data_IF_588172314111
#
_entry.id   IF_588172314111
#
_cell.length_a   1.000
_cell.length_b   1.000
_cell.length_c   1.000
_cell.angle_alpha   90.00
_cell.angle_beta   90.00
_cell.angle_gamma   90.00
#
_symmetry.space_group_name_H-M   'P 1'
#
loop_
_entity.id
_entity.type
_entity.pdbx_description
1 polymer ?
#
# COMPACT_ATOMS: atom_id res chain seq x y z
N UNK A 1 44.63 -13.51 -1.19
CA UNK A 1 43.82 -12.25 -1.21
C UNK A 1 42.86 -12.50 -0.04
N UNK A 2 43.02 -11.60 1.39
CA UNK A 2 42.04 -12.31 2.19
C UNK A 2 40.30 -11.52 1.51
N UNK A 3 39.90 -12.34 1.60
CA UNK A 3 38.10 -12.10 1.00
C UNK A 3 37.78 -10.39 2.23
N UNK A 4 37.21 -9.76 1.25
CA UNK A 4 36.23 -8.77 1.83
C UNK A 4 35.33 -9.29 2.89
N UNK A 5 35.39 -8.84 4.42
CA UNK A 5 34.72 -8.93 5.33
C UNK A 5 33.16 -8.66 4.86
N UNK A 6 32.34 -9.94 5.20
CA UNK A 6 31.21 -9.41 4.72
C UNK A 6 30.62 -8.29 5.65
N UNK A 7 29.59 -7.56 5.40
CA UNK A 7 29.00 -6.52 6.58
C UNK A 7 28.28 -7.45 7.91
N UNK A 8 28.19 -6.64 8.78
CA UNK A 8 27.14 -6.95 9.67
C UNK A 8 25.97 -6.54 9.75
N UNK A 9 25.16 -7.14 10.24
CA UNK A 9 23.46 -6.46 10.55
C UNK A 9 24.01 -5.11 10.88
N UNK A 10 24.33 -4.69 11.86
CA UNK A 10 24.41 -3.18 12.85
C UNK A 10 24.78 -2.57 11.47
N UNK A 11 26.48 -2.71 10.34
CA UNK A 11 26.58 -1.70 9.53
C UNK A 11 25.36 -1.76 8.37
N UNK A 12 24.86 -2.96 8.08
CA UNK A 12 23.80 -2.57 6.74
C UNK A 12 22.45 -2.05 7.66
N UNK A 13 22.20 -1.86 8.70
CA UNK A 13 20.86 -1.25 9.13
C UNK A 13 20.90 0.61 9.39
N UNK A 14 22.61 0.64 9.48
CA UNK A 14 23.33 2.12 9.33
C UNK A 14 23.17 2.61 7.77
N UNK A 15 23.40 1.83 7.36
CA UNK A 15 23.56 2.12 5.89
C UNK A 15 22.34 2.13 4.96
N UNK A 16 21.41 1.70 5.33
CA UNK A 16 20.28 1.31 4.90
C UNK A 16 19.47 2.66 5.60
N UNK A 17 19.80 2.83 6.89
CA UNK A 17 19.04 4.39 7.47
C UNK A 17 19.33 5.79 6.93
N UNK A 18 21.10 5.86 6.37
CA UNK A 18 21.74 6.99 6.03
C UNK A 18 20.75 6.94 4.67
N UNK A 19 20.91 5.83 3.45
CA UNK A 19 20.57 5.90 2.43
C UNK A 19 18.76 6.60 2.55
N UNK A 20 18.22 6.07 3.02
CA UNK A 20 16.51 6.33 3.58
C UNK A 20 16.51 7.88 4.28
N UNK A 21 17.36 8.13 4.80
CA UNK A 21 17.60 9.85 5.38
C UNK A 21 17.94 10.83 4.42
N UNK A 22 18.54 10.20 3.35
CA UNK A 22 18.90 10.89 2.35
C UNK A 22 17.85 11.27 1.53
N UNK A 23 17.24 10.19 1.41
CA UNK A 23 15.69 10.50 0.16
C UNK A 23 14.87 11.25 1.10
N UNK A 24 14.63 11.20 2.46
CA UNK A 24 13.83 12.46 2.81
C UNK A 24 13.81 12.85 3.19
N UNK A 25 15.55 13.57 3.02
CA UNK A 25 15.70 15.03 3.29
C UNK A 25 15.56 15.71 1.45
N UNK A 26 15.86 14.70 0.52
CA UNK A 26 15.68 15.12 -1.16
C UNK A 26 14.26 15.45 -1.14
N UNK A 27 13.19 14.73 -0.66
CA UNK A 27 11.94 14.72 -0.78
C UNK A 27 11.24 15.76 0.01
N UNK A 28 11.84 16.31 0.96
CA UNK A 28 11.59 17.74 1.42
C UNK A 28 11.85 18.79 0.68
N UNK A 29 10.52 19.49 1.06
CA UNK A 29 10.93 20.94 0.22
C UNK A 29 10.41 20.70 -1.35
N UNK A 30 9.12 19.61 -1.97
CA UNK A 30 9.02 19.37 -2.96
C UNK A 30 7.31 19.64 -3.09
N UNK A 31 6.84 19.72 -4.30
CA UNK A 31 5.48 20.01 -3.94
C UNK A 31 4.77 18.40 -3.89
N UNK A 32 3.54 17.99 -2.75
CA UNK A 32 3.45 16.45 -3.48
C UNK A 32 1.88 16.54 -2.85
N UNK A 33 1.48 14.94 -2.45
CA UNK A 33 0.31 14.73 -1.63
C UNK A 33 0.06 15.16 -0.30
N UNK A 34 1.50 15.52 0.82
CA UNK A 34 1.07 16.13 1.77
C UNK A 34 0.06 17.40 1.98
N UNK A 35 0.59 18.45 1.02
CA UNK A 35 0.17 19.56 0.96
C UNK A 35 -1.39 19.64 0.96
N UNK A 36 -1.57 18.39 -0.33
CA UNK A 36 -3.46 18.16 -0.45
C UNK A 36 -4.20 17.86 0.80
N UNK A 37 -3.55 16.81 1.57
CA UNK A 37 -3.69 16.56 3.14
C UNK A 37 -4.19 17.31 3.67
N UNK A 38 -3.33 18.51 3.54
CA UNK A 38 -2.99 19.95 4.67
C UNK A 38 -3.76 20.63 4.58
N UNK A 39 -4.30 21.20 3.15
CA UNK A 39 -5.28 21.75 2.50
C UNK A 39 -6.82 21.47 2.51
N UNK A 40 -6.61 20.07 2.48
CA UNK A 40 -7.93 19.54 2.94
C UNK A 40 -8.47 19.77 4.34
N UNK A 41 -7.61 19.47 5.08
CA UNK A 41 -7.28 19.59 6.58
C UNK A 41 -7.85 21.14 6.72
N UNK A 42 -7.64 22.14 6.21
CA UNK A 42 -8.00 23.49 6.72
C UNK A 42 -9.30 23.65 6.26
N UNK A 43 -9.79 23.03 4.80
CA UNK A 43 -11.15 23.39 4.24
C UNK A 43 -11.69 23.16 4.90
N UNK A 44 -11.74 21.57 5.82
CA UNK A 44 -12.29 21.37 6.58
C UNK A 44 -13.18 22.08 7.43
N UNK A 45 -12.16 22.49 8.18
CA UNK A 45 -12.57 23.28 9.37
C UNK A 45 -13.45 24.68 9.14
N UNK A 46 -12.83 25.26 8.23
CA UNK A 46 -13.08 26.58 7.50
C UNK A 46 -14.75 26.28 6.88
N UNK A 47 -14.93 25.24 6.81
CA UNK A 47 -16.76 24.47 6.21
C UNK A 47 -16.57 24.19 4.44
N UNK A 48 -15.21 24.30 3.90
CA UNK A 48 -15.56 24.03 2.77
C UNK A 48 -15.61 22.58 1.99
N UNK A 49 -15.81 22.16 0.85
CA UNK A 49 -16.75 21.45 0.41
C UNK A 49 -15.41 20.08 -0.24
N UNK A 50 -14.62 19.56 0.83
CA UNK A 50 -13.39 18.96 0.46
C UNK A 50 -13.49 17.81 -0.22
N UNK A 51 -14.64 16.93 -0.57
CA UNK A 51 -15.22 15.85 -1.55
C UNK A 51 -15.69 16.62 -2.74
N UNK A 52 -15.40 17.99 -2.80
CA UNK A 52 -16.46 18.17 -4.08
C UNK A 52 -15.54 19.17 -4.74
N UNK A 53 -14.33 19.70 -4.20
CA UNK A 53 -13.28 21.04 -4.63
C UNK A 53 -12.28 20.09 -4.48
N UNK A 54 -11.38 21.06 -5.92
CA UNK A 54 -10.07 20.70 -6.69
C UNK A 54 -8.56 21.32 -5.74
N UNK A 55 -7.70 19.89 -5.55
CA UNK A 55 -7.11 20.79 -5.09
C UNK A 55 -5.55 20.28 -6.18
N UNK A 56 -4.53 21.13 -6.29
CA UNK A 56 -3.73 21.31 -6.74
C UNK A 56 -4.10 21.42 -8.57
N UNK A 57 -5.12 21.89 -8.71
CA UNK A 57 -5.49 22.51 -9.93
C UNK A 57 -6.20 21.07 -10.68
N UNK A 58 -5.97 20.45 -9.78
CA UNK A 58 -6.32 18.76 -10.41
C UNK A 58 -7.08 17.33 -9.50
N UNK A 59 -6.63 17.11 -8.58
CA UNK A 59 -6.64 16.44 -7.26
C UNK A 59 -7.83 16.39 -6.31
N UNK A 60 -8.91 15.43 -6.42
CA UNK A 60 -10.09 15.18 -5.35
C UNK A 60 -9.01 14.77 -4.06
N UNK A 61 -9.72 14.73 -3.13
CA UNK A 61 -9.26 14.93 -1.75
C UNK A 61 -10.18 12.87 -1.64
N UNK A 62 -9.51 12.11 -1.57
CA UNK A 62 -10.14 10.79 -1.42
C UNK A 62 -10.53 10.09 0.22
N UNK A 63 -9.82 10.99 1.36
CA UNK A 63 -9.75 9.94 2.50
C UNK A 63 -10.59 10.34 3.38
N UNK A 64 -10.62 10.29 4.94
CA UNK A 64 -11.71 10.04 5.77
C UNK A 64 -11.40 11.82 6.35
N UNK A 65 -12.09 12.22 6.50
CA UNK A 65 -12.09 13.75 7.57
C UNK A 65 -11.27 13.67 8.67
N UNK A 66 -11.43 12.78 9.63
CA UNK A 66 -10.32 12.39 10.76
C UNK A 66 -8.85 11.90 10.62
N UNK A 67 -8.86 11.99 9.15
CA UNK A 67 -7.01 11.90 8.64
C UNK A 67 -6.62 13.35 7.98
N UNK A 68 -7.27 13.79 7.60
CA UNK A 68 -7.23 14.99 7.09
C UNK A 68 -7.04 16.04 8.69
N UNK A 69 -7.99 16.18 9.46
CA UNK A 69 -7.67 16.98 10.73
C UNK A 69 -6.42 16.44 11.95
N UNK A 70 -5.96 14.83 11.28
CA UNK A 70 -4.95 14.60 12.10
C UNK A 70 -3.44 15.09 11.75
N UNK A 71 -3.60 15.28 10.44
CA UNK A 71 -2.13 15.91 9.89
C UNK A 71 -2.94 17.31 9.80
N UNK A 72 -3.34 17.89 10.44
CA UNK A 72 -3.39 19.08 10.20
C UNK A 72 -2.35 19.87 11.27
N UNK A 73 -2.10 19.52 12.44
CA UNK A 73 -0.87 20.17 13.40
C UNK A 73 0.38 20.21 12.49
N UNK A 74 0.72 19.70 11.56
CA UNK A 74 2.16 19.62 10.53
C UNK A 74 1.81 21.11 9.70
N UNK A 75 0.97 21.53 9.17
CA UNK A 75 0.54 22.98 8.94
C UNK A 75 0.87 23.84 9.52
N UNK A 76 1.42 23.61 11.10
CA UNK A 76 1.88 24.81 11.64
C UNK A 76 3.25 25.30 11.86
N UNK A 77 4.07 24.36 11.04
CA UNK A 77 5.48 24.24 10.92
C UNK A 77 5.25 24.70 9.10
N UNK A 78 6.99 25.39 9.19
CA UNK A 78 7.26 25.29 7.59
C UNK A 78 7.20 24.40 6.56
N UNK A 79 6.99 24.41 5.53
CA UNK A 79 6.31 23.25 4.68
C UNK A 79 7.21 22.15 4.54
N UNK A 80 8.77 22.54 4.04
CA UNK A 80 9.50 21.98 4.49
C UNK A 80 9.96 20.52 6.13
N UNK A 81 9.68 21.04 6.95
CA UNK A 81 10.02 20.78 8.21
C UNK A 81 8.54 19.99 8.16
N UNK A 82 7.32 20.15 7.78
CA UNK A 82 6.14 18.72 7.39
C UNK A 82 6.37 18.18 6.66
N UNK A 83 7.32 18.11 5.95
CA UNK A 83 7.34 17.20 5.08
C UNK A 83 8.28 16.51 5.36
N UNK A 84 9.47 16.88 6.09
CA UNK A 84 10.06 16.57 6.60
C UNK A 84 9.80 15.47 8.17
N UNK A 85 8.74 15.83 8.83
CA UNK A 85 8.30 15.16 9.69
C UNK A 85 7.36 14.10 9.59
N UNK A 86 7.01 14.52 8.12
CA UNK A 86 5.85 13.07 7.32
C UNK A 86 6.70 11.92 6.81
N UNK A 87 8.01 12.25 6.25
CA UNK A 87 8.68 11.22 5.12
C UNK A 87 9.68 10.66 6.58
N UNK A 88 9.85 11.48 7.61
CA UNK A 88 10.69 10.43 8.84
C UNK A 88 9.40 9.40 9.61
N UNK A 89 8.06 9.76 9.76
CA UNK A 89 7.17 9.11 10.15
C UNK A 89 7.44 7.62 9.23
N UNK A 90 7.24 8.01 7.81
CA UNK A 90 6.77 6.42 7.03
C UNK A 90 8.00 5.86 7.24
N UNK A 91 9.19 6.38 6.98
CA UNK A 91 10.73 5.68 7.48
C UNK A 91 10.22 4.51 8.80
N UNK A 92 9.51 5.46 10.37
CA UNK A 92 9.50 4.56 10.95
C UNK A 92 8.37 3.75 11.01
N UNK A 93 7.65 3.78 10.03
CA UNK A 93 6.47 3.11 9.77
C UNK A 93 6.90 1.84 8.60
N UNK A 94 7.66 2.16 8.11
CA UNK A 94 8.25 1.13 7.23
C UNK A 94 9.15 -0.10 7.98
N UNK A 95 10.40 0.77 8.85
CA UNK A 95 11.07 -0.35 10.17
C UNK A 95 10.32 -1.10 10.92
N UNK A 96 8.94 -0.47 10.92
CA UNK A 96 7.76 -1.26 11.91
C UNK A 96 7.53 -2.53 11.05
N UNK A 97 7.35 -2.16 9.83
CA UNK A 97 7.03 -3.34 9.26
C UNK A 97 7.68 -4.03 8.88
N UNK A 98 9.23 -4.00 8.71
CA UNK A 98 9.93 -4.87 7.98
C UNK A 98 10.66 -5.88 9.47
N UNK A 99 10.04 -4.97 10.84
CA UNK A 99 10.18 -6.05 12.12
C UNK A 99 9.23 -7.25 12.16
N UNK A 100 7.80 -6.95 11.46
CA UNK A 100 6.79 -7.44 11.58
C UNK A 100 6.91 -8.72 10.63
N UNK A 101 7.51 -8.36 8.94
CA UNK A 101 7.75 -9.38 8.50
C UNK A 101 8.85 -10.33 8.54
N UNK A 102 9.99 -9.84 8.92
CA UNK A 102 11.25 -10.57 9.47
C UNK A 102 10.81 -11.96 10.79
N UNK A 103 9.54 -11.34 11.21
CA UNK A 103 9.14 -12.53 12.15
C UNK A 103 8.53 -13.28 11.88
N UNK A 104 7.37 -13.33 10.48
CA UNK A 104 6.71 -13.96 10.24
C UNK A 104 7.71 -14.91 9.11
N UNK A 105 9.02 -14.31 8.44
CA UNK A 105 10.06 -15.09 7.93
C UNK A 105 11.31 -16.27 8.30
N UNK A 106 10.48 -16.11 9.75
CA UNK A 106 11.66 -16.25 10.66
C UNK A 106 13.19 -16.06 10.58
N UNK A 107 13.06 -14.71 10.00
CA UNK A 107 14.62 -13.74 10.14
C UNK A 107 15.87 -14.06 11.20
N UNK A 108 15.43 -14.52 12.20
CA UNK A 108 16.09 -14.74 13.45
C UNK A 108 17.27 -16.19 13.44
N UNK A 109 16.31 -16.94 12.50
CA UNK A 109 17.06 -18.45 12.20
C UNK A 109 18.16 -17.96 11.09
N UNK A 110 18.41 -16.75 10.54
CA UNK A 110 19.51 -15.92 9.60
C UNK A 110 20.62 -16.78 10.33
N UNK A 111 22.25 -16.71 10.01
CA UNK A 111 23.06 -16.02 10.48
C UNK A 111 23.82 -14.24 9.81
N UNK A 112 24.56 -14.05 11.18
CA UNK A 112 24.43 -12.46 11.22
C UNK A 112 24.60 -12.22 9.56
N UNK A 113 25.47 -12.92 8.81
CA UNK A 113 25.67 -12.52 7.70
C UNK A 113 24.63 -12.47 6.07
N UNK A 114 24.47 -13.71 6.25
CA UNK A 114 22.94 -13.56 5.88
C UNK A 114 21.70 -12.44 5.78
N UNK A 115 21.56 -12.22 7.54
CA UNK A 115 20.56 -11.18 7.61
C UNK A 115 21.11 -9.62 7.21
N UNK A 116 22.47 -9.31 7.41
CA UNK A 116 22.99 -8.16 7.20
C UNK A 116 22.78 -7.87 5.34
N UNK A 117 22.85 -9.14 4.09
CA UNK A 117 22.66 -9.22 2.76
C UNK A 117 21.13 -9.32 2.88
N UNK A 118 20.29 -9.66 3.41
CA UNK A 118 19.03 -9.78 3.40
C UNK A 118 18.58 -8.13 4.01
N UNK A 119 18.69 -7.40 4.63
CA UNK A 119 18.43 -6.50 4.93
C UNK A 119 18.66 -5.05 4.11
N UNK A 120 20.30 -5.25 2.99
CA UNK A 120 20.18 -4.55 2.45
C UNK A 120 19.70 -5.13 0.76
N UNK A 121 19.70 -6.29 0.38
CA UNK A 121 18.58 -6.72 -0.08
C UNK A 121 17.13 -6.10 -0.64
N UNK A 122 16.55 -6.39 0.70
CA UNK A 122 15.37 -5.58 0.68
C UNK A 122 15.43 -4.07 0.42
N UNK A 123 15.73 -3.14 0.66
CA UNK A 123 16.10 -1.76 0.35
C UNK A 123 16.45 -1.72 -1.43
N UNK A 124 17.13 -2.19 -1.58
CA UNK A 124 17.83 -2.07 -2.90
C UNK A 124 16.62 -2.83 -3.49
N UNK A 125 16.23 -3.65 -3.29
CA UNK A 125 14.71 -4.45 -3.90
C UNK A 125 13.64 -3.71 -4.09
N UNK A 126 13.29 -3.14 -2.73
CA UNK A 126 12.22 -2.05 -2.92
C UNK A 126 12.87 -0.70 -2.85
N UNK A 127 13.82 -0.32 -3.43
CA UNK A 127 14.37 1.13 -3.63
C UNK A 127 13.16 2.22 -4.54
N UNK A 128 12.61 1.50 -5.45
CA UNK A 128 11.69 2.42 -6.49
C UNK A 128 10.39 2.80 -5.53
N UNK A 129 10.50 1.90 -5.27
CA UNK A 129 8.62 1.92 -4.75
C UNK A 129 9.01 2.64 -2.97
N UNK A 130 9.88 2.63 -2.87
CA UNK A 130 9.98 3.48 -1.43
C UNK A 130 10.47 5.00 -1.60
N UNK A 131 11.23 5.45 -2.74
CA UNK A 131 11.60 6.52 -3.00
C UNK A 131 10.41 7.41 -3.47
N UNK A 132 9.77 6.50 -4.17
CA UNK A 132 8.71 6.89 -4.82
C UNK A 132 7.14 7.63 -3.95
N UNK A 133 7.14 6.38 -2.88
CA UNK A 133 6.51 7.13 -1.78
C UNK A 133 6.63 8.47 -0.83
N UNK A 134 8.42 8.43 -0.80
CA UNK A 134 8.35 9.92 0.37
C UNK A 134 8.61 10.57 -0.85
N UNK A 135 9.07 11.06 -2.26
CA UNK A 135 8.83 12.00 -3.15
C UNK A 135 7.11 12.29 -3.33
N UNK A 136 5.91 11.31 -3.27
CA UNK A 136 4.87 11.52 -3.62
C UNK A 136 4.02 12.20 -2.41
N UNK A 137 4.99 11.89 -1.49
CA UNK A 137 4.35 12.05 0.09
C UNK A 137 3.34 11.22 0.85
N UNK A 138 3.36 9.94 -0.13
CA UNK A 138 2.07 9.06 0.26
C UNK A 138 2.06 8.40 1.49
N UNK A 139 0.64 7.81 1.74
CA UNK A 139 0.21 7.12 3.00
C UNK A 139 0.56 5.50 2.73
N UNK A 140 1.14 5.32 1.50
CA UNK A 140 0.86 3.93 2.04
C UNK A 140 2.03 3.13 3.07
N UNK A 141 3.00 3.66 3.34
CA UNK A 141 3.65 3.36 4.51
C UNK A 141 3.24 3.18 5.83
N UNK A 142 2.10 3.99 6.18
CA UNK A 142 1.48 4.26 7.40
C UNK A 142 0.07 2.73 6.79
N UNK A 143 -0.32 2.86 5.88
CA UNK A 143 -1.25 1.64 5.03
C UNK A 143 -0.75 0.36 5.06
N UNK A 144 0.12 0.12 4.90
CA UNK A 144 0.93 -0.79 5.29
C UNK A 144 1.56 -1.20 6.16
N UNK A 145 2.04 -0.34 7.56
CA UNK A 145 1.65 -0.83 8.63
C UNK A 145 0.39 -0.89 9.56
N UNK A 146 -0.21 -0.03 9.67
CA UNK A 146 -1.58 -0.31 10.07
C UNK A 146 -1.78 -1.55 9.74
N UNK A 147 -1.67 -2.47 8.09
CA UNK A 147 -2.40 -3.13 7.96
C UNK A 147 -1.42 -4.92 8.60
N UNK A 148 -0.33 -4.84 8.63
CA UNK A 148 0.22 -5.73 9.28
C UNK A 148 0.61 -5.76 10.55
N UNK A 149 0.03 -4.40 11.30
CA UNK A 149 -0.05 -4.28 12.78
C UNK A 149 -1.31 -4.86 13.44
N UNK A 150 -2.67 -4.70 12.90
CA UNK A 150 -3.63 -5.08 12.62
C UNK A 150 -3.10 -6.68 12.45
N UNK A 151 -3.11 -7.01 11.64
CA UNK A 151 -2.80 -8.76 11.69
C UNK A 151 -2.01 -9.30 12.87
N UNK A 152 -1.13 -8.61 13.50
CA UNK A 152 0.02 -9.44 14.70
C UNK A 152 -0.73 -8.67 15.85
N UNK A 153 -1.66 -7.78 15.47
CA UNK A 153 -2.68 -7.36 17.14
C UNK A 153 -3.36 -8.48 17.22
N UNK A 154 -4.29 -9.26 16.29
CA UNK A 154 -5.06 -9.76 16.27
C UNK A 154 -4.55 -11.44 16.58
N UNK A 155 -3.43 -11.94 15.70
CA UNK A 155 -2.89 -13.17 16.26
C UNK A 155 -2.79 -12.99 17.46
N UNK A 156 -2.44 -11.95 18.43
CA UNK A 156 -2.05 -12.24 20.23
C UNK A 156 -3.56 -11.55 20.63
N UNK A 157 -4.65 -11.72 19.94
CA UNK A 157 -5.97 -11.97 20.55
C UNK A 157 -6.49 -10.33 21.04
N UNK A 158 -5.71 -9.17 20.97
CA UNK A 158 -5.80 -8.43 20.71
C UNK A 158 -6.78 -7.55 20.24
N UNK A 159 -7.79 -8.09 19.79
CA UNK A 159 -8.96 -7.72 18.84
C UNK A 159 -9.64 -6.03 18.66
N UNK A 160 -9.17 -5.36 19.37
CA UNK A 160 -9.54 -4.37 19.53
C UNK A 160 -8.81 -3.06 19.26
N UNK A 161 -7.63 -3.44 19.29
CA UNK A 161 -6.29 -2.36 18.72
C UNK A 161 -6.25 -2.81 17.23
N UNK A 162 -6.49 -4.27 16.83
CA UNK A 162 -6.61 -5.04 15.41
C UNK A 162 -7.42 -4.28 14.44
N UNK A 163 -8.59 -3.97 15.47
CA UNK A 163 -9.99 -3.39 14.83
C UNK A 163 -9.91 -2.10 14.34
N UNK A 164 -9.04 -1.48 15.34
CA UNK A 164 -9.22 0.32 15.47
C UNK A 164 -8.33 0.46 14.51
N UNK A 165 -6.58 0.52 14.20
CA UNK A 165 -6.10 0.17 12.93
C UNK A 165 -6.17 -0.28 12.11
N UNK A 166 -7.66 -1.80 11.57
CA UNK A 166 -7.78 -1.62 10.48
C UNK A 166 -8.84 -0.73 9.70
N UNK A 167 -10.01 -0.32 10.82
CA UNK A 167 -10.89 1.06 10.57
C UNK A 167 -10.14 2.15 10.87
N UNK A 168 -8.68 2.46 10.85
CA UNK A 168 -8.33 3.31 11.02
C UNK A 168 -7.70 3.66 9.26
N UNK A 169 -7.17 2.54 9.16
CA UNK A 169 -6.33 2.26 7.78
C UNK A 169 -7.52 2.57 6.41
N UNK A 170 -8.81 1.51 6.70
CA UNK A 170 -9.98 1.64 5.77
C UNK A 170 -10.16 3.05 5.83
N UNK A 171 -10.56 3.75 7.07
CA UNK A 171 -10.81 5.41 6.64
C UNK A 171 -10.05 6.27 5.84
N UNK A 172 -8.32 5.64 5.71
CA UNK A 172 -8.00 6.37 4.83
C UNK A 172 -7.66 6.02 3.43
N UNK A 173 -7.89 4.45 3.12
CA UNK A 173 -8.16 4.20 1.86
C UNK A 173 -8.87 3.04 1.83
N UNK A 174 -9.55 2.46 0.86
CA UNK A 174 -10.32 1.34 0.96
C UNK A 174 -9.31 -0.13 1.10
N UNK A 175 -8.28 -0.19 0.57
CA UNK A 175 -7.01 -1.01 0.97
C UNK A 175 -7.10 -2.31 2.08
N UNK A 176 -6.99 -1.98 2.72
CA UNK A 176 -7.31 -2.49 4.21
C UNK A 176 -8.33 -3.65 4.18
N UNK A 177 -9.61 -3.41 3.67
CA UNK A 177 -10.27 -4.34 3.17
C UNK A 177 -9.67 -5.95 2.50
N UNK A 178 -8.89 -6.00 2.20
CA UNK A 178 -8.21 -7.37 1.66
C UNK A 178 -7.60 -7.94 3.13
N UNK A 179 -6.69 -6.95 3.89
CA UNK A 179 -6.72 -7.49 5.27
C UNK A 179 -7.80 -7.77 6.27
N UNK A 180 -8.88 -7.23 6.13
CA UNK A 180 -9.97 -7.31 6.72
C UNK A 180 -10.89 -9.29 6.27
N UNK A 181 -10.80 -9.27 4.77
CA UNK A 181 -11.36 -10.40 4.23
C UNK A 181 -10.50 -11.37 4.68
N UNK A 182 -8.85 -11.40 4.79
CA UNK A 182 -8.02 -12.21 5.26
C UNK A 182 -8.04 -12.81 6.64
N UNK A 183 -8.61 -11.69 7.63
CA UNK A 183 -8.68 -11.58 9.40
C UNK A 183 -9.82 -12.56 9.34
N UNK A 184 -11.20 -12.15 8.69
CA UNK A 184 -12.37 -12.76 8.31
C UNK A 184 -11.97 -14.35 8.14
N UNK A 185 -11.62 -14.90 6.98
CA UNK A 185 -10.93 -15.79 6.80
C UNK A 185 -10.30 -16.98 7.34
N UNK A 186 -9.15 -16.32 8.64
CA UNK A 186 -8.65 -16.81 9.19
C UNK A 186 -9.35 -16.88 10.90
N UNK A 187 -10.63 -16.71 10.88
CA UNK A 187 -11.50 -16.69 12.03
C UNK A 187 -11.28 -16.03 12.96
N UNK A 188 -10.69 -14.61 12.60
CA UNK A 188 -10.72 -13.72 13.66
C UNK A 188 -11.64 -12.25 13.62
N UNK A 189 -12.57 -13.32 13.89
CA UNK A 189 -14.30 -12.81 14.06
C UNK A 189 -14.05 -12.19 15.01
N UNK A 190 -13.65 -11.35 16.09
CA UNK A 190 -13.79 -10.13 16.67
C UNK A 190 -13.51 -9.10 16.38
N UNK A 191 -12.27 -8.91 15.77
CA UNK A 191 -11.83 -8.11 14.92
C UNK A 191 -12.22 -7.62 13.69
N UNK A 192 -13.04 -8.82 12.84
CA UNK A 192 -13.63 -8.50 11.71
C UNK A 192 -14.96 -8.19 11.76
N UNK A 193 -15.91 -8.43 13.15
CA UNK A 193 -17.33 -7.51 13.46
C UNK A 193 -16.92 -6.48 13.96
N UNK A 194 -15.80 -6.31 14.43
CA UNK A 194 -15.53 -4.64 14.92
C UNK A 194 -15.48 -3.58 14.77
N UNK A 195 -14.38 -4.33 13.12
CA UNK A 195 -13.77 -3.26 12.43
C UNK A 195 -14.86 -2.02 11.68
N UNK A 196 -15.74 -2.70 10.95
CA UNK A 196 -16.74 -1.69 10.30
C UNK A 196 -17.18 -0.81 11.33
N UNK A 197 -17.88 -1.82 12.38
CA UNK A 197 -18.55 -0.35 13.33
C UNK A 197 -17.86 0.55 13.63
N UNK A 198 -16.14 0.34 14.20
CA UNK A 198 -15.06 1.30 14.41
C UNK A 198 -14.94 2.41 13.22
N UNK A 199 -14.90 2.00 11.98
CA UNK A 199 -15.01 2.57 10.23
C UNK A 199 -16.38 3.84 10.65
N UNK A 200 -17.34 2.76 10.85
CA UNK A 200 -18.32 4.27 11.22
C UNK A 200 -17.92 5.14 12.06
N UNK A 201 -17.65 4.74 13.01
CA UNK A 201 -17.22 6.05 13.91
C UNK A 201 -16.37 6.50 13.96
N UNK A 202 -15.14 6.43 13.00
CA UNK A 202 -14.17 7.13 12.11
C UNK A 202 -14.84 8.22 11.36
N UNK A 203 -15.85 7.63 10.06
CA UNK A 203 -16.14 8.06 8.78
C UNK A 203 -17.46 9.11 9.27
N UNK A 204 -18.17 8.81 9.90
CA UNK A 204 -19.40 9.36 10.52
C UNK A 204 -19.15 10.03 11.53
N UNK A 205 -19.08 8.78 12.95
CA UNK A 205 -19.42 9.41 14.34
C UNK A 205 -18.15 10.52 14.91
N UNK A 206 -16.83 10.69 14.48
CA UNK A 206 -16.29 11.55 15.16
C UNK A 206 -16.55 12.70 14.59
N UNK A 207 -16.77 12.95 13.18
CA UNK A 207 -17.04 13.83 12.60
C UNK A 207 -18.36 14.56 13.09
N UNK A 208 -19.18 14.10 13.28
CA UNK A 208 -20.79 14.72 14.03
C UNK A 208 -20.32 15.16 15.55
N UNK A 209 -19.56 14.16 15.74
CA UNK A 209 -18.97 15.42 17.26
C UNK A 209 -18.75 16.81 17.09
N UNK A 210 -17.74 16.99 15.98
CA UNK A 210 -16.69 18.12 15.51
C UNK A 210 -17.82 19.07 15.05
N UNK A 211 -18.66 18.76 13.80
CA UNK A 211 -19.22 19.42 12.85
C UNK A 211 -20.64 19.24 12.96
N UNK A 212 -21.48 18.47 13.63
CA UNK A 212 -23.23 18.46 13.81
C UNK A 212 -23.08 17.27 13.26
N UNK A 213 -24.23 16.40 13.26
CA UNK A 213 -24.33 15.14 12.77
C UNK A 213 -24.96 15.55 10.77
N UNK A 214 -25.76 16.64 10.66
CA UNK A 214 -26.20 17.01 9.07
C UNK A 214 -24.69 17.07 8.68
N UNK A 215 -23.54 18.11 8.58
CA UNK A 215 -22.04 18.15 8.33
C UNK A 215 -21.93 16.72 8.24
N UNK A 216 -21.81 16.41 9.57
CA UNK A 216 -21.23 14.41 9.02
C UNK A 216 -21.71 13.81 7.98
N UNK A 217 -23.31 13.92 7.60
CA UNK A 217 -23.67 13.30 6.86
C UNK A 217 -23.12 13.57 5.43
N UNK A 218 -23.27 15.04 5.17
CA UNK A 218 -23.05 15.63 4.06
C UNK A 218 -21.78 14.43 3.58
N UNK A 219 -20.88 14.98 4.63
CA UNK A 219 -18.91 14.69 4.28
C UNK A 219 -19.09 13.09 3.77
N UNK A 220 -19.76 12.18 4.53
CA UNK A 220 -20.21 10.65 4.07
C UNK A 220 -20.45 10.21 3.04
N UNK A 221 -21.61 10.61 2.34
CA UNK A 221 -22.33 10.56 0.94
C UNK A 221 -21.54 11.30 0.14
N UNK A 222 -20.97 12.55 -0.12
CA UNK A 222 -19.94 13.08 -0.75
C UNK A 222 -18.70 12.39 -1.01
N UNK A 223 -18.22 11.52 -0.15
CA UNK A 223 -16.97 11.06 -0.54
C UNK A 223 -17.76 9.22 -0.47
N UNK A 224 -18.47 9.03 -0.51
CA UNK A 224 -19.17 7.61 -0.67
C UNK A 224 -19.48 7.71 -2.20
N UNK A 225 -20.24 8.96 -2.77
CA UNK A 225 -20.21 8.94 -4.44
C UNK A 225 -18.72 9.29 -4.94
N UNK A 226 -17.86 10.26 -4.46
CA UNK A 226 -16.28 10.18 -4.97
C UNK A 226 -15.48 8.71 -5.39
N UNK A 227 -15.91 8.16 -3.99
CA UNK A 227 -15.59 6.44 -4.22
C UNK A 227 -15.96 5.49 -4.49
N UNK A 228 -17.54 5.68 -5.68
CA UNK A 228 -17.97 4.59 -5.91
C UNK A 228 -17.40 3.26 -6.76
N UNK A 229 -17.40 2.44 -6.41
CA UNK A 229 -16.63 1.13 -7.44
C UNK A 229 -17.67 0.99 -8.44
N UNK A 230 -18.59 1.27 -8.71
CA UNK A 230 -19.46 0.94 -9.85
C UNK A 230 -19.09 2.06 -10.97
N UNK A 231 -18.23 3.50 -10.79
CA UNK A 231 -18.31 4.41 -11.51
C UNK A 231 -17.58 4.11 -13.07
N UNK A 232 -17.49 4.11 -13.76
CA UNK A 232 -16.71 3.90 -15.12
C UNK A 232 -15.47 4.33 -15.21
N UNK A 233 -14.99 5.50 -14.24
CA UNK A 233 -14.00 5.97 -14.49
C UNK A 233 -12.86 4.95 -13.35
N UNK A 234 -13.64 4.73 -12.59
CA UNK A 234 -12.66 4.00 -11.37
C UNK A 234 -12.50 2.37 -11.74
N UNK A 235 -13.31 2.16 -12.99
CA UNK A 235 -13.63 0.44 -13.65
C UNK A 235 -11.84 0.63 -14.48
N UNK A 236 -12.31 1.67 -15.54
CA UNK A 236 -11.21 1.90 -16.73
C UNK A 236 -9.93 2.30 -15.64
N UNK A 237 -9.74 3.11 -14.89
CA UNK A 237 -8.72 3.15 -13.90
C UNK A 237 -7.92 4.18 -15.22
N UNK A 238 -8.00 5.03 -15.20
CA UNK A 238 -7.75 5.61 -16.32
C UNK A 238 -7.47 7.52 -16.33
N UNK A 239 -8.10 7.98 -15.28
CA UNK A 239 -7.98 9.18 -14.39
C UNK A 239 -6.64 9.95 -14.27
N UNK A 240 -5.74 9.55 -14.09
CA UNK A 240 -4.51 9.54 -13.95
C UNK A 240 -3.24 9.39 -14.44
N UNK A 241 -1.90 9.58 -14.69
CA UNK A 241 -1.15 9.11 -15.35
C UNK A 241 -0.72 8.06 -14.36
N UNK A 242 0.42 7.07 -15.19
CA UNK A 242 1.33 5.82 -14.12
C UNK A 242 -0.06 5.31 -13.08
N UNK A 243 -1.33 4.38 -13.51
CA UNK A 243 -1.87 3.86 -12.89
C UNK A 243 -1.36 2.18 -13.86
N UNK A 244 -1.43 1.25 -12.69
CA UNK A 244 -0.50 0.09 -12.77
C UNK A 244 -1.65 -1.08 -12.36
N UNK A 245 -2.94 -1.08 -12.29
CA UNK A 245 -3.49 -2.63 -11.89
C UNK A 245 -4.07 -2.91 -13.23
N UNK A 246 -4.76 -4.45 -12.93
CA UNK A 246 -5.15 -4.53 -14.01
C UNK A 246 -6.37 -3.87 -14.53
N UNK A 247 -6.81 -3.17 -13.88
CA UNK A 247 -7.90 -2.19 -14.70
C UNK A 247 -6.91 -1.37 -16.04
N UNK A 248 -6.08 -0.85 -15.43
CA UNK A 248 -5.03 0.08 -16.04
C UNK A 248 -5.00 -0.38 -17.83
N UNK A 249 -3.93 -1.45 -17.37
CA UNK A 249 -3.75 -2.31 -17.93
C UNK A 249 -4.82 -3.33 -19.03
N UNK A 250 -5.84 -3.57 -19.06
CA UNK A 250 -7.00 -4.32 -19.94
C UNK A 250 -7.47 -2.69 -20.49
N UNK A 251 -7.81 -1.57 -19.87
CA UNK A 251 -8.17 -0.59 -20.75
C UNK A 251 -6.85 -0.07 -21.37
N UNK A 252 -5.87 -0.10 -20.98
CA UNK A 252 -4.99 0.63 -22.19
C UNK A 252 -4.44 -0.13 -23.64
N UNK A 253 -4.85 -1.46 -23.29
CA UNK A 253 -4.82 -2.35 -24.41
C UNK A 253 -6.04 -3.14 -25.46
N UNK A 254 -7.37 -2.77 -24.43
CA UNK A 254 -8.20 -3.26 -25.10
C UNK A 254 -9.66 -2.67 -25.13
N UNK A 255 -8.90 -1.12 -24.52
CA UNK A 255 -10.86 -0.32 -24.64
C UNK A 255 -11.13 0.89 -25.51
N UNK A 256 -12.08 0.41 -26.43
CA UNK A 256 -12.36 1.56 -27.41
C UNK A 256 -12.23 2.60 -27.02
N UNK A 257 -12.48 2.92 -25.82
CA UNK A 257 -13.04 4.65 -24.98
C UNK A 257 -11.32 4.57 -24.22
N UNK A 258 -10.57 4.20 -24.03
CA UNK A 258 -9.63 3.78 -23.25
C UNK A 258 -8.54 4.83 -23.57
N UNK A 259 -8.28 5.63 -22.37
CA UNK A 259 -7.35 6.97 -22.73
C UNK A 259 -7.74 8.40 -21.60
N UNK A 260 -6.64 8.87 -21.64
CA UNK A 260 -7.21 10.43 -20.84
C UNK A 260 -5.94 11.49 -21.53
N UNK A 261 -5.96 12.30 -20.69
CA UNK A 261 -5.48 13.42 -21.70
C UNK A 261 -3.41 13.70 -21.09
N UNK A 262 -3.35 12.12 -20.57
CA UNK A 262 -2.02 12.12 -20.36
C UNK A 262 -1.60 10.82 -21.34
N UNK A 263 -2.55 10.23 -22.41
CA UNK A 263 -2.34 8.80 -22.94
C UNK A 263 -1.29 9.56 -24.05
N UNK A 264 -0.31 8.44 -24.25
CA UNK A 264 0.67 8.30 -25.09
C UNK A 264 0.34 8.37 -26.63
N UNK A 265 0.78 8.95 -27.55
CA UNK A 265 0.26 8.63 -28.79
C UNK A 265 1.39 7.64 -29.69
N UNK A 266 0.85 6.48 -28.77
CA UNK A 266 1.81 5.23 -29.19
C UNK A 266 0.74 4.15 -29.40
N UNK A 267 0.87 3.68 -30.68
CA UNK A 267 -0.27 2.51 -30.78
C UNK A 267 0.06 1.40 -30.09
N UNK A 268 -1.00 0.92 -29.04
CA UNK A 268 -0.67 0.04 -28.41
C UNK A 268 -1.85 -0.95 -27.96
N UNK A 269 -2.90 -0.34 -28.43
CA UNK A 269 -4.09 -1.17 -28.37
C UNK A 269 -4.37 -2.57 -29.50
N UNK A 270 -4.66 -3.59 -28.80
CA UNK A 270 -4.40 -4.70 -29.60
C UNK A 270 -5.99 -4.81 -30.09
N UNK A 271 -6.84 -3.98 -29.46
CA UNK A 271 -8.53 -4.52 -29.88
C UNK A 271 -9.25 -3.10 -29.38
N UNK A 272 -10.43 -2.80 -29.28
CA UNK A 272 -10.79 -1.92 -29.54
C UNK A 272 -12.49 -2.53 -28.75
N UNK A 273 -12.37 -2.88 -27.43
CA UNK A 273 -13.88 -3.46 -26.85
C UNK A 273 -14.80 -2.48 -26.46
N UNK A 274 -16.05 -2.33 -26.53
CA UNK A 274 -16.74 -1.07 -26.01
C UNK A 274 -16.82 -1.25 -24.11
N UNK A 275 -17.09 0.05 -23.88
CA UNK A 275 -17.04 0.07 -22.61
C UNK A 275 -18.19 -0.60 -21.71
N UNK A 276 -19.38 -1.09 -22.33
CA UNK A 276 -20.03 -2.09 -21.36
C UNK A 276 -19.62 -3.86 -21.32
N UNK A 277 -18.52 -4.35 -22.48
CA UNK A 277 -17.69 -5.10 -22.18
C UNK A 277 -16.42 -4.98 -21.22
N UNK A 278 -15.84 -3.54 -21.04
CA UNK A 278 -14.56 -3.32 -20.44
C UNK A 278 -15.61 -3.62 -18.72
N UNK A 279 -16.49 -2.69 -18.54
CA UNK A 279 -17.10 -3.51 -17.12
C UNK A 279 -17.18 -4.10 -16.55
N UNK A 280 -17.40 -5.18 -17.40
CA UNK A 280 -17.74 -6.86 -17.10
C UNK A 280 -16.38 -7.59 -17.30
N UNK A 281 -15.60 -7.25 -18.54
CA UNK A 281 -13.58 -8.17 -18.30
C UNK A 281 -12.80 -7.48 -16.93
N UNK A 282 -12.69 -6.67 -16.22
CA UNK A 282 -11.93 -5.85 -15.53
C UNK A 282 -12.50 -6.50 -14.13
N UNK A 283 -13.63 -6.46 -14.09
CA UNK A 283 -14.08 -6.90 -12.50
C UNK A 283 -13.77 -8.18 -12.35
N UNK A 284 -14.41 -9.03 -13.63
CA UNK A 284 -13.75 -10.39 -13.45
C UNK A 284 -12.38 -11.18 -13.46
N UNK A 285 -11.93 -10.02 -14.37
CA UNK A 285 -10.25 -10.02 -14.05
C UNK A 285 -9.34 -9.94 -12.52
N UNK A 286 -10.21 -9.16 -11.54
CA UNK A 286 -10.04 -8.48 -10.75
C UNK A 286 -10.05 -9.65 -9.71
N UNK A 287 -11.81 -10.64 -9.84
CA UNK A 287 -11.78 -11.32 -9.04
C UNK A 287 -11.10 -12.73 -9.42
N UNK A 288 -10.48 -13.30 -10.35
CA UNK A 288 -9.32 -14.23 -10.74
C UNK A 288 -8.51 -13.80 -10.30
N UNK A 289 -7.86 -12.97 -10.59
CA UNK A 289 -6.63 -12.42 -9.14
C UNK A 289 -6.92 -12.80 -8.46
N UNK A 290 -7.57 -11.58 -7.37
CA UNK A 290 -7.85 -11.82 -5.97
C UNK A 290 -8.78 -13.53 -5.67
N UNK A 291 -9.09 -14.48 -6.27
CA UNK A 291 -9.56 -15.89 -5.93
C UNK A 291 -8.00 -16.62 -5.87
N UNK A 292 -7.11 -16.52 -6.71
CA UNK A 292 -5.91 -16.59 -6.45
C UNK A 292 -5.05 -16.76 -4.74
N UNK A 293 -5.52 -15.63 -4.30
CA UNK A 293 -5.59 -15.97 -2.74
C UNK A 293 -5.72 -17.16 -2.26
N UNK A 294 -6.58 -17.72 -2.67
CA UNK A 294 -7.47 -19.36 -1.95
C UNK A 294 -6.21 -20.58 -1.96
N UNK A 295 -5.75 -20.19 -3.55
CA UNK A 295 -4.63 -21.22 -3.53
C UNK A 295 -3.85 -21.49 -2.19
N UNK A 296 -2.92 -19.84 -1.94
CA UNK A 296 -1.88 -19.78 -0.75
C UNK A 296 -2.79 -20.20 0.70
N UNK A 297 -3.72 -19.75 0.55
CA UNK A 297 -4.68 -19.97 2.12
C UNK A 297 -4.73 -21.05 2.49
N UNK A 298 -5.09 -22.04 1.34
CA UNK A 298 -5.33 -23.24 1.66
C UNK A 298 -7.11 -23.44 2.30
N UNK A 299 -7.68 -24.87 2.02
CA UNK A 299 -8.79 -24.82 2.64
C UNK A 299 -8.38 -26.12 3.96
N UNK A 300 -9.68 -25.62 5.05
CA UNK A 300 -10.62 -25.10 5.15
C UNK A 300 -10.48 -23.67 5.34
N UNK A 301 -11.39 -22.87 5.12
CA UNK A 301 -11.74 -21.27 5.75
C UNK A 301 -12.13 -21.36 7.17
N UNK A 302 -11.57 -20.33 8.04
CA UNK A 302 -12.17 -19.94 9.66
C UNK A 302 -11.15 -20.81 10.41
N UNK A 303 -9.86 -20.78 9.70
CA UNK A 303 -8.95 -21.58 10.89
C UNK A 303 -8.15 -20.61 11.21
N UNK A 304 -8.06 -20.30 12.35
CA UNK A 304 -6.14 -19.93 12.80
C UNK A 304 -4.91 -20.60 12.05
N UNK A 305 -3.80 -20.05 11.67
CA UNK A 305 -2.68 -20.42 10.72
C UNK A 305 -2.32 -21.77 12.10
N UNK A 306 -1.72 -22.36 11.16
CA UNK A 306 -0.82 -23.28 11.98
C UNK A 306 0.92 -22.86 12.36
N UNK A 307 1.60 -22.09 11.33
CA UNK A 307 2.77 -21.84 11.79
C UNK A 307 3.14 -20.52 10.93
N UNK A 308 4.29 -19.50 11.52
CA UNK A 308 4.79 -18.26 11.02
C UNK A 308 5.21 -18.36 9.65
N UNK A 309 5.75 -19.24 9.41
CA UNK A 309 6.24 -19.96 7.95
C UNK A 309 5.16 -19.93 7.00
N UNK A 310 3.96 -20.57 7.16
CA UNK A 310 3.27 -20.35 6.51
C UNK A 310 2.44 -18.72 6.35
N UNK A 311 2.58 -18.00 7.45
CA UNK A 311 1.92 -16.34 7.50
C UNK A 311 2.75 -15.80 6.39
N UNK A 312 4.08 -15.91 6.38
CA UNK A 312 4.99 -15.02 5.37
C UNK A 312 4.66 -15.21 4.12
N UNK A 313 4.12 -16.99 3.67
CA UNK A 313 3.81 -16.42 2.18
C UNK A 313 2.73 -16.42 2.07
N UNK A 314 1.82 -16.25 2.67
CA UNK A 314 0.51 -15.75 2.62
C UNK A 314 0.46 -13.89 2.77
N UNK A 315 1.03 -13.88 3.33
CA UNK A 315 1.38 -12.29 3.19
C UNK A 315 1.78 -11.64 2.51
N UNK A 316 2.53 -12.07 1.53
CA UNK A 316 3.47 -12.29 0.81
C UNK A 316 2.68 -11.87 -0.93
N UNK A 317 1.75 -13.34 -0.81
CA UNK A 317 0.83 -13.63 -2.03
C UNK A 317 -0.16 -12.07 -1.87
N UNK A 318 -1.01 -11.50 -0.45
CA UNK A 318 -2.08 -11.31 -0.50
C UNK A 318 -1.53 -9.59 -0.45
N UNK A 319 -0.43 -9.13 -0.09
CA UNK A 319 -0.33 -8.20 -0.03
C UNK A 319 0.46 -7.62 -2.02
N UNK A 320 1.02 -8.44 -2.55
CA UNK A 320 1.68 -7.92 -3.62
C UNK A 320 0.00 -8.50 -5.05
N UNK A 321 -0.79 -8.86 -4.34
CA UNK A 321 -1.98 -8.61 -5.51
C UNK A 321 -3.16 -7.55 -4.87
N UNK A 322 -2.17 -6.53 -4.00
CA UNK A 322 -3.10 -5.44 -3.63
C UNK A 322 -3.07 -4.24 -4.95
N UNK A 323 -1.96 -3.75 -5.32
CA UNK A 323 -1.55 -2.76 -6.23
C UNK A 323 -1.82 -3.55 -7.90
N UNK A 324 -2.24 -4.61 -8.43
CA UNK A 324 -3.02 -4.96 -9.30
C UNK A 324 -4.41 -5.34 -9.35
N UNK A 325 -5.23 -5.60 -8.11
CA UNK A 325 -6.54 -5.90 -7.84
C UNK A 325 -7.60 -4.33 -7.72
N UNK A 326 -7.00 -3.41 -6.74
CA UNK A 326 -7.64 -2.30 -6.72
C UNK A 326 -7.44 -0.85 -7.92
N UNK A 327 -8.29 -0.47 -8.05
CA UNK A 327 -8.10 0.83 -8.71
C UNK A 327 -7.49 1.97 -7.97
N UNK A 328 -6.86 2.94 -9.06
CA UNK A 328 -6.36 3.85 -8.66
C UNK A 328 -4.53 3.88 -7.91
N UNK A 329 -4.11 2.56 -8.28
CA UNK A 329 -2.73 2.29 -7.88
C UNK A 329 -1.23 2.95 -9.03
N UNK A 330 -0.85 3.62 -8.62
CA UNK A 330 0.51 4.39 -9.06
C UNK A 330 1.99 3.65 -8.64
N UNK A 331 2.95 3.57 -9.01
CA UNK A 331 4.13 3.43 -8.94
C UNK A 331 4.13 3.46 -7.35
N UNK A 332 4.10 4.49 -6.46
CA UNK A 332 4.13 4.26 -5.13
C UNK A 332 3.01 3.53 -4.57
N UNK A 333 2.12 2.43 -4.95
CA UNK A 333 1.69 1.76 -4.44
C UNK A 333 2.28 -0.20 -4.62
N UNK A 334 3.18 0.22 -5.37
CA UNK A 334 3.95 -1.29 -5.80
C UNK A 334 4.76 -1.41 -4.21
N UNK A 335 4.64 -0.57 -3.25
CA UNK A 335 5.23 -0.89 -1.85
C UNK A 335 4.48 -2.04 -1.06
N UNK A 336 2.97 -2.39 -1.67
CA UNK A 336 2.97 -3.44 -1.25
C UNK A 336 2.92 -4.54 -1.57
N UNK A 337 4.26 -4.73 -2.45
CA UNK A 337 4.82 -6.29 -2.76
C UNK A 337 5.93 -6.43 -2.03
N UNK A 338 5.88 -5.43 -0.92
CA UNK A 338 7.61 -5.80 -0.10
C UNK A 338 6.88 -6.54 1.11
N UNK A 339 6.14 -7.03 1.34
CA UNK A 339 6.01 -8.42 1.87
C UNK A 339 6.99 -9.54 0.96
N UNK A 340 6.64 -9.70 -0.19
CA UNK A 340 7.34 -10.51 -1.16
C UNK A 340 8.22 -10.74 -1.46
N UNK A 341 8.57 -9.54 -1.34
CA UNK A 341 10.16 -8.71 -1.06
C UNK A 341 10.96 -9.30 -0.14
N UNK A 342 10.50 -9.36 1.51
CA UNK A 342 11.07 -9.52 2.41
C UNK A 342 11.17 -11.11 2.33
N UNK A 343 9.62 -11.44 2.04
CA UNK A 343 9.51 -13.27 1.69
C UNK A 343 10.85 -14.15 0.97
N UNK A 344 11.02 -13.33 0.00
CA UNK A 344 12.38 -14.04 -1.12
C UNK A 344 13.23 -13.07 -0.58
N UNK A 345 13.76 -12.17 -0.16
CA UNK A 345 15.02 -12.49 0.23
C UNK A 345 15.67 -12.93 1.90
N UNK A 346 14.77 -13.53 2.67
CA UNK A 346 15.00 -13.89 3.87
C UNK A 346 15.11 -15.81 3.35
N UNK A 347 14.23 -15.86 2.28
CA UNK A 347 14.13 -17.34 2.26
C UNK A 347 14.81 -17.71 0.82
N UNK A 348 15.72 -16.97 0.17
CA UNK A 348 16.93 -17.39 -0.50
C UNK A 348 18.17 -18.29 0.63
N UNK A 349 17.70 -17.91 1.65
CA UNK A 349 18.88 -19.01 2.22
C UNK A 349 18.39 -20.08 3.28
N UNK A 350 17.37 -20.24 2.89
CA UNK A 350 16.04 -21.43 3.43
C UNK A 350 17.23 -22.77 2.49
N UNK A 351 17.51 -23.89 3.60
CA UNK A 351 17.84 -24.97 3.38
C UNK A 351 17.40 -25.59 1.74
N UNK A 352 15.81 -25.59 2.06
CA UNK A 352 14.60 -26.14 0.70
C UNK A 352 14.99 -25.08 -0.07
N UNK A 353 15.43 -24.12 -0.25
CA UNK A 353 15.60 -22.53 -1.15
C UNK A 353 15.23 -23.15 -2.70
N UNK A 354 14.24 -23.21 -3.23
CA UNK A 354 13.81 -23.13 -4.54
C UNK A 354 14.54 -21.77 -5.09
N UNK A 355 15.13 -20.67 -4.80
CA UNK A 355 15.93 -19.85 -5.12
C UNK A 355 17.36 -19.98 -5.20
N UNK A 356 17.57 -21.53 -4.78
CA UNK A 356 19.11 -22.44 -5.54
C UNK A 356 19.29 -22.46 -6.63
N UNK A 357 17.76 -22.40 -7.70
CA UNK A 357 17.94 -22.64 -8.88
C UNK A 357 18.13 -21.87 -9.46
N UNK A 358 18.90 -21.61 -10.68
CA UNK A 358 19.53 -20.60 -11.53
C UNK A 358 18.56 -19.58 -12.26
N UNK A 359 17.38 -20.67 -12.47
CA UNK A 359 16.03 -20.04 -13.33
C UNK A 359 15.21 -19.09 -11.94
N UNK A 360 15.17 -19.81 -11.05
CA UNK A 360 14.75 -19.32 -10.22
C UNK A 360 15.29 -17.79 -9.38
N UNK A 361 16.80 -17.54 -9.60
CA UNK A 361 17.36 -16.68 -9.46
C UNK A 361 17.49 -15.76 -10.95
N UNK A 362 17.54 -15.88 -11.56
CA UNK A 362 17.04 -14.92 -13.10
C UNK A 362 15.54 -14.55 -13.25
N UNK A 363 14.53 -15.47 -12.46
CA UNK A 363 13.55 -14.72 -12.81
C UNK A 363 13.18 -13.72 -11.32
N UNK A 364 13.90 -13.53 -10.44
CA UNK A 364 14.53 -12.89 -9.27
C UNK A 364 14.81 -11.76 -9.59
N UNK A 365 15.66 -11.83 -10.50
CA UNK A 365 16.24 -10.95 -11.03
C UNK A 365 15.96 -9.60 -11.97
N UNK A 366 14.53 -10.54 -13.11
CA UNK A 366 13.53 -9.98 -13.72
C UNK A 366 13.03 -9.42 -13.00
N UNK A 367 12.22 -9.89 -12.12
CA UNK A 367 11.04 -9.36 -10.86
C UNK A 367 11.73 -8.13 -10.07
N UNK A 368 12.71 -7.94 -9.97
CA UNK A 368 13.57 -6.93 -9.33
C UNK A 368 13.94 -5.83 -10.66
N UNK A 369 14.14 -5.77 -11.48
CA UNK A 369 14.48 -5.42 -12.97
C UNK A 369 13.27 -4.44 -13.53
N UNK A 370 11.86 -5.11 -13.13
CA UNK A 370 10.60 -4.47 -13.24
C UNK A 370 9.92 -4.15 -12.12
N UNK A 371 10.34 -4.09 -11.15
CA UNK A 371 9.91 -4.08 -9.56
C UNK A 371 10.35 -2.06 -9.90
N UNK A 372 11.95 -2.19 -10.32
CA UNK A 372 12.16 -1.11 -10.26
C UNK A 372 12.58 -0.26 -11.75
N UNK A 373 11.15 -0.02 -12.77
CA UNK A 373 11.55 -0.07 -14.01
C UNK A 373 11.62 1.03 -14.35
N UNK A 374 10.89 2.32 -13.53
CA UNK A 374 10.76 3.90 -13.78
C UNK A 374 11.51 4.12 -13.44
N UNK A 375 12.63 3.40 -12.26
CA UNK A 375 13.83 3.79 -12.10
C UNK A 375 14.99 4.25 -12.90
N UNK A 376 14.92 3.08 -14.04
CA UNK A 376 15.89 2.67 -15.30
C UNK A 376 15.36 3.73 -16.87
N UNK A 377 13.89 3.44 -16.69
CA UNK A 377 13.65 3.84 -18.06
C UNK A 377 12.75 5.50 -18.00
N UNK A 378 12.53 6.33 -16.73
CA UNK A 378 11.98 7.46 -17.05
C UNK A 378 10.40 7.02 -16.52
#
# INVERSE_FOLDING_TARGET
>A
MRRPASPTPAQALLFCALVLLVQVILAAGTINDLDLFLAAGADLLNGGRVYRDLYNEAYSYFYGPVFALLLRPLAWLPDWWGELMWGLSGVAFLARSLVLLGRWNQAAQLDRSQLAVSIIAVVVFAFQPIRDNLNAGQTSFLLLWTMLEAIALAERGKWFGAALLLAFGTDIKLLPLAVWAYLLYRGHWRTAALAPVLLVVLSWGLPALIFGPERSTELLNDRVALIDPGDPRHVLDEEEPDFLSIGAVLSAYLSAEGGNRFTLDLPRQVMDLPLSTMLILIPVARLVLASSLLFVLGWPPFRARSTERLAGRELAWLFALIPLVFPHQQTYSLLYALPAVVHLAVRWWAPDGILRNGWAQALLLLAYACLNAHLWLG
#
